data_IF_315297913816
#
_entry.id   IF_315297913816
#
_cell.length_a   1.000
_cell.length_b   1.000
_cell.length_c   1.000
_cell.angle_alpha   90.00
_cell.angle_beta   90.00
_cell.angle_gamma   90.00
#
_symmetry.space_group_name_H-M   'P 1'
#
loop_
_entity.id
_entity.type
_entity.pdbx_description
1 polymer ?
#
# COMPACT_ATOMS: atom_id res chain seq x y z
N UNK A 1 -8.88 38.15 36.81
CA UNK A 1 -9.32 36.28 37.23
C UNK A 1 -10.62 36.46 37.09
N UNK A 2 -11.48 35.43 36.05
CA UNK A 2 -12.55 34.70 36.22
C UNK A 2 -12.28 33.52 36.04
N UNK A 3 -12.29 32.33 37.16
CA UNK A 3 -12.19 31.11 37.18
C UNK A 3 -13.01 30.43 36.95
N UNK A 4 -13.30 29.90 35.77
CA UNK A 4 -14.46 28.88 35.67
C UNK A 4 -14.01 27.66 36.18
N UNK A 5 -14.42 26.52 37.13
CA UNK A 5 -13.45 25.60 38.09
C UNK A 5 -14.10 24.15 37.58
N UNK A 6 -14.69 23.94 35.90
CA UNK A 6 -14.55 22.72 36.02
C UNK A 6 -13.91 23.02 34.26
N UNK A 7 -12.81 21.95 34.62
CA UNK A 7 -11.76 21.23 33.43
C UNK A 7 -10.93 22.05 32.64
N UNK A 8 -10.05 23.24 32.95
CA UNK A 8 -9.03 23.74 31.93
C UNK A 8 -7.75 22.42 31.65
N UNK A 9 -7.90 21.63 30.83
CA UNK A 9 -7.36 20.70 30.21
C UNK A 9 -6.57 21.11 29.46
N UNK A 10 -5.53 21.59 29.82
CA UNK A 10 -4.17 22.12 28.73
C UNK A 10 -4.10 20.90 27.94
N UNK A 11 -4.35 21.03 26.70
CA UNK A 11 -4.45 19.92 25.48
C UNK A 11 -2.63 20.62 24.58
N UNK A 12 -2.05 19.88 24.40
CA UNK A 12 -1.00 20.04 23.18
C UNK A 12 -1.59 20.23 22.04
N UNK A 13 -1.05 21.03 21.39
CA UNK A 13 -0.86 20.67 19.75
C UNK A 13 0.06 20.90 19.21
N UNK A 14 0.42 19.97 18.30
CA UNK A 14 1.97 19.53 17.67
C UNK A 14 2.58 19.93 16.17
N UNK A 15 2.99 21.00 16.34
CA UNK A 15 2.92 22.04 14.83
C UNK A 15 4.10 21.53 14.29
N UNK A 16 4.38 21.46 13.37
CA UNK A 16 5.68 21.12 12.33
C UNK A 16 5.75 22.52 11.11
N UNK A 17 7.20 23.01 11.02
CA UNK A 17 7.13 24.31 10.66
C UNK A 17 8.82 24.49 9.81
N UNK A 18 9.39 24.90 9.21
CA UNK A 18 10.23 25.65 8.90
C UNK A 18 11.19 25.92 9.17
N UNK A 19 12.84 26.12 9.94
CA UNK A 19 13.39 26.61 10.60
C UNK A 19 14.60 26.97 9.33
N UNK A 20 14.72 28.34 8.95
CA UNK A 20 15.22 28.79 7.62
C UNK A 20 16.52 29.46 8.29
N UNK A 21 17.84 28.48 7.95
CA UNK A 21 19.24 28.89 8.19
C UNK A 21 19.74 29.71 7.11
N UNK A 22 20.74 30.68 7.64
CA UNK A 22 21.29 31.59 6.34
C UNK A 22 22.30 31.13 6.14
N UNK A 23 22.54 30.27 4.99
CA UNK A 23 23.64 29.54 4.83
C UNK A 23 24.53 29.89 3.13
N UNK A 24 24.96 31.21 3.30
CA UNK A 24 26.10 31.60 1.95
C UNK A 24 26.83 30.24 1.35
N UNK A 25 26.72 29.37 1.85
CA UNK A 25 27.71 28.58 1.27
C UNK A 25 26.68 27.12 0.71
N UNK A 26 25.33 27.68 1.12
CA UNK A 26 24.79 26.23 0.20
C UNK A 26 24.32 26.57 -1.70
N UNK A 27 24.41 27.87 -1.22
CA UNK A 27 23.71 28.58 -3.06
C UNK A 27 24.66 28.14 -4.15
N UNK A 28 25.42 27.65 -4.08
CA UNK A 28 26.73 26.87 -5.07
C UNK A 28 26.52 25.58 -5.64
N UNK A 29 25.43 24.80 -5.26
CA UNK A 29 25.09 23.86 -5.56
C UNK A 29 23.84 23.42 -6.05
N UNK A 30 23.37 23.81 -7.41
CA UNK A 30 21.89 23.43 -8.20
C UNK A 30 21.86 22.17 -7.93
N UNK A 31 21.41 21.18 -6.79
CA UNK A 31 20.68 19.96 -7.27
C UNK A 31 19.57 19.63 -6.94
N UNK A 32 18.85 18.64 -7.12
CA UNK A 32 17.39 18.58 -7.27
C UNK A 32 16.58 18.84 -6.46
N UNK A 33 17.25 18.63 -4.97
CA UNK A 33 16.64 19.13 -3.39
C UNK A 33 16.95 20.76 -3.05
N UNK A 34 16.25 21.37 -4.09
CA UNK A 34 15.92 22.99 -4.03
C UNK A 34 15.96 23.32 -2.59
N UNK A 35 16.04 22.75 -1.61
CA UNK A 35 15.70 23.43 -0.23
C UNK A 35 16.16 22.70 1.06
N UNK A 36 17.73 23.08 1.00
CA UNK A 36 18.98 22.50 1.99
C UNK A 36 18.68 24.01 2.79
N UNK A 37 18.22 25.13 2.59
CA UNK A 37 18.07 26.62 3.63
C UNK A 37 17.10 26.22 4.57
N UNK A 38 16.10 24.93 4.53
CA UNK A 38 14.98 24.65 5.47
C UNK A 38 14.81 23.58 6.13
N UNK A 39 15.16 23.75 7.67
CA UNK A 39 14.78 22.70 7.95
C UNK A 39 13.98 22.38 8.76
N UNK A 40 13.19 21.18 8.73
CA UNK A 40 11.68 20.31 9.14
C UNK A 40 12.31 20.94 11.13
N UNK A 41 11.37 21.73 11.58
CA UNK A 41 11.10 21.43 13.15
C UNK A 41 10.03 21.48 13.65
N UNK A 42 9.83 20.51 14.62
CA UNK A 42 8.66 20.43 15.87
C UNK A 42 8.78 20.92 16.47
N UNK A 43 7.65 21.12 17.02
CA UNK A 43 7.06 22.47 18.22
C UNK A 43 6.03 21.70 18.96
N UNK A 44 5.74 21.82 20.09
CA UNK A 44 4.67 21.48 21.10
C UNK A 44 4.19 22.34 21.58
N UNK A 45 2.74 23.31 21.07
CA UNK A 45 2.19 24.35 21.77
C UNK A 45 1.13 24.24 22.34
N UNK A 46 0.67 24.76 23.59
CA UNK A 46 -0.99 25.18 24.08
C UNK A 46 -1.75 24.76 22.96
N UNK A 47 -3.01 24.16 23.02
CA UNK A 47 -3.84 24.40 21.91
C UNK A 47 -4.50 25.16 21.21
N UNK A 48 -4.72 26.70 22.27
CA UNK A 48 -5.39 27.66 22.52
C UNK A 48 -4.40 28.84 21.43
N UNK A 49 -3.23 28.14 21.62
CA UNK A 49 -2.21 28.92 20.40
C UNK A 49 -2.13 28.43 18.77
N UNK A 50 -2.32 29.95 17.95
CA UNK A 50 -2.42 29.69 16.92
C UNK A 50 -0.97 29.60 16.08
N UNK A 51 -0.69 29.17 15.13
CA UNK A 51 0.57 29.27 14.18
C UNK A 51 1.34 30.70 14.11
N UNK A 52 0.59 31.76 14.19
CA UNK A 52 1.19 33.02 14.42
C UNK A 52 1.85 33.08 15.64
N UNK A 53 0.83 33.31 16.44
CA UNK A 53 1.86 33.36 17.97
C UNK A 53 3.19 33.07 18.27
N UNK A 54 3.09 31.33 17.50
CA UNK A 54 4.59 30.80 17.70
C UNK A 54 5.55 31.58 16.79
N UNK A 55 5.00 32.18 15.67
CA UNK A 55 6.20 32.49 14.64
C UNK A 55 6.28 34.45 15.39
N UNK A 56 5.68 34.67 15.84
CA UNK A 56 6.07 36.08 16.71
C UNK A 56 6.80 35.58 18.11
N UNK A 57 6.55 34.41 19.15
CA UNK A 57 7.64 34.36 20.03
C UNK A 57 8.68 33.77 19.05
N UNK A 58 9.03 32.69 18.29
CA UNK A 58 10.40 32.44 17.30
C UNK A 58 11.00 33.36 17.28
N UNK A 59 10.57 34.67 16.61
CA UNK A 59 10.94 35.68 16.02
C UNK A 59 11.39 36.85 17.29
N UNK A 60 10.86 36.83 18.41
CA UNK A 60 11.24 37.41 19.56
C UNK A 60 12.45 36.67 20.14
N UNK A 61 12.99 35.64 19.86
CA UNK A 61 13.94 34.65 20.22
C UNK A 61 14.97 35.03 19.54
N UNK A 62 14.93 35.78 18.13
CA UNK A 62 15.78 35.60 17.38
C UNK A 62 15.95 34.28 16.36
N UNK A 63 14.91 33.49 16.12
CA UNK A 63 14.53 32.59 15.36
C UNK A 63 13.35 32.49 14.35
N UNK A 64 13.75 32.34 12.91
CA UNK A 64 13.07 32.20 12.11
C UNK A 64 12.53 31.34 11.57
N UNK A 65 11.47 31.11 12.04
CA UNK A 65 10.45 29.90 12.49
C UNK A 65 9.01 30.16 11.50
N UNK A 66 9.01 29.26 10.23
CA UNK A 66 7.72 29.43 9.60
C UNK A 66 6.84 28.35 9.88
N UNK A 67 5.84 28.38 10.99
CA UNK A 67 4.86 27.24 10.91
C UNK A 67 3.29 26.90 9.76
N UNK A 68 3.44 26.23 9.45
CA UNK A 68 2.08 26.04 8.53
C UNK A 68 0.76 25.50 9.93
N UNK A 69 0.24 26.09 9.56
CA UNK A 69 -1.84 26.02 10.60
C UNK A 69 -2.16 24.81 10.16
N UNK A 70 -2.02 23.99 9.06
CA UNK A 70 -2.18 22.84 8.25
C UNK A 70 -1.58 21.35 8.97
N UNK A 71 -0.02 22.58 9.63
CA UNK A 71 0.53 20.80 10.11
C UNK A 71 0.70 21.05 11.58
N UNK A 72 -0.43 21.28 12.08
CA UNK A 72 -0.54 21.44 13.56
C UNK A 72 -1.60 20.51 13.78
N UNK A 73 -1.58 19.65 14.64
CA UNK A 73 -2.93 18.85 15.03
C UNK A 73 -2.57 18.87 17.05
N UNK A 74 -3.89 18.70 17.82
CA UNK A 74 -3.99 18.45 18.48
C UNK A 74 -4.78 17.04 18.78
N UNK A 75 -4.15 16.16 20.03
CA UNK A 75 -4.80 14.57 20.10
C UNK A 75 -6.45 14.13 19.82
N UNK A 76 -7.26 15.46 20.31
CA UNK A 76 -8.57 15.21 19.90
C UNK A 76 -8.71 15.55 18.42
N UNK A 77 -8.04 15.85 17.84
CA UNK A 77 -8.57 16.25 16.07
C UNK A 77 -8.91 15.33 15.32
N UNK A 78 -8.77 14.03 15.35
CA UNK A 78 -8.32 12.67 15.00
C UNK A 78 -10.10 13.11 13.77
N UNK A 79 -9.88 12.88 12.26
CA UNK A 79 -10.96 12.74 11.49
C UNK A 79 -12.10 12.15 11.86
N UNK A 80 -13.00 12.50 12.14
CA UNK A 80 -14.27 11.41 12.15
C UNK A 80 -14.68 10.57 11.18
N UNK A 81 -15.55 9.65 11.24
CA UNK A 81 -15.96 8.43 10.70
C UNK A 81 -16.46 9.14 9.31
N UNK A 82 -15.91 9.50 7.99
CA UNK A 82 -16.79 9.91 6.84
C UNK A 82 -17.59 9.01 6.31
N UNK A 83 -19.23 9.18 5.83
CA UNK A 83 -20.26 8.03 5.10
C UNK A 83 -19.29 7.08 4.45
N UNK A 84 -18.37 7.68 3.53
CA UNK A 84 -17.25 6.37 2.69
C UNK A 84 -16.27 5.84 3.50
N UNK A 85 -15.66 5.88 4.54
CA UNK A 85 -15.19 5.52 5.89
C UNK A 85 -15.71 4.57 6.24
N UNK A 86 -17.40 4.48 6.55
CA UNK A 86 -18.10 3.21 7.37
C UNK A 86 -18.78 2.63 5.90
N UNK A 87 -19.00 3.04 4.87
CA UNK A 87 -19.08 2.03 3.37
C UNK A 87 -17.94 1.33 3.58
N UNK A 88 -16.76 1.48 3.43
CA UNK A 88 -15.41 0.47 3.18
C UNK A 88 -15.22 -0.15 4.45
N UNK A 89 -15.45 0.08 5.85
CA UNK A 89 -15.35 -0.80 7.01
C UNK A 89 -16.54 -1.83 6.96
N UNK A 90 -17.67 -1.44 6.74
CA UNK A 90 -18.91 -2.28 6.66
C UNK A 90 -18.84 -3.43 5.39
N UNK A 91 -17.96 -2.76 4.35
CA UNK A 91 -17.89 -3.98 3.08
C UNK A 91 -16.83 -4.86 3.57
N UNK A 92 -15.56 -4.23 4.08
CA UNK A 92 -13.92 -5.25 4.32
C UNK A 92 -14.79 -6.35 5.95
N UNK A 93 -15.17 -5.78 6.30
CA UNK A 93 -16.48 -6.41 7.60
C UNK A 93 -17.34 -7.65 7.08
N UNK A 94 -18.01 -7.31 5.71
CA UNK A 94 -18.91 -8.35 5.50
C UNK A 94 -17.77 -9.40 4.84
N UNK A 95 -16.76 -8.43 4.08
CA UNK A 95 -15.77 -10.17 3.16
C UNK A 95 -15.27 -11.02 4.54
N UNK A 96 -14.62 -9.97 4.83
CA UNK A 96 -13.86 -11.17 6.17
C UNK A 96 -15.04 -11.57 7.07
N UNK A 97 -16.12 -11.71 7.21
CA UNK A 97 -17.17 -12.39 7.95
C UNK A 97 -17.67 -13.97 6.83
N UNK A 98 -17.86 -13.51 5.19
CA UNK A 98 -17.67 -14.21 4.41
C UNK A 98 -16.46 -15.65 4.71
N UNK A 99 -15.65 -14.82 4.70
CA UNK A 99 -14.32 -15.87 4.68
C UNK A 99 -14.20 -16.66 6.00
N UNK A 100 -15.06 -16.34 6.89
CA UNK A 100 -14.80 -16.84 8.57
C UNK A 100 -15.45 -18.18 8.38
N UNK A 101 -17.36 -17.51 7.60
CA UNK A 101 -18.17 -18.66 7.58
C UNK A 101 -18.16 -19.63 6.39
N UNK A 102 -17.55 -19.59 5.12
CA UNK A 102 -16.70 -20.39 4.20
C UNK A 102 -15.90 -21.05 4.91
N UNK A 103 -14.76 -21.09 5.71
CA UNK A 103 -13.86 -21.40 6.80
C UNK A 103 -14.23 -22.32 7.36
N UNK A 104 -15.19 -22.15 8.50
CA UNK A 104 -16.06 -23.07 9.11
C UNK A 104 -16.67 -23.72 8.20
N UNK A 105 -17.16 -23.47 7.59
CA UNK A 105 -18.37 -24.49 6.31
C UNK A 105 -17.23 -25.71 6.19
N UNK A 106 -15.48 -25.06 5.37
CA UNK A 106 -15.14 -25.83 4.79
C UNK A 106 -14.47 -26.96 5.55
N UNK A 107 -13.95 -26.84 7.19
CA UNK A 107 -13.88 -27.25 7.71
C UNK A 107 -14.71 -28.34 8.72
N UNK A 108 -16.09 -27.80 8.95
CA UNK A 108 -16.85 -29.09 9.23
C UNK A 108 -17.26 -29.79 7.99
N UNK A 109 -17.16 -29.47 6.81
CA UNK A 109 -16.77 -30.77 5.88
C UNK A 109 -15.82 -31.84 6.32
N UNK A 110 -14.92 -31.36 6.23
CA UNK A 110 -13.91 -32.32 6.64
C UNK A 110 -13.51 -33.21 7.75
N UNK A 111 -14.15 -32.32 8.66
CA UNK A 111 -14.55 -32.96 10.27
C UNK A 111 -15.55 -34.18 10.03
N UNK A 112 -16.92 -33.84 9.39
CA UNK A 112 -17.65 -34.86 8.94
C UNK A 112 -16.65 -36.31 8.22
N UNK A 113 -16.34 -35.84 7.18
CA UNK A 113 -16.14 -36.92 6.28
C UNK A 113 -14.71 -37.69 7.16
N UNK A 114 -13.91 -37.17 7.85
CA UNK A 114 -12.94 -37.59 8.53
C UNK A 114 -13.74 -38.88 9.51
N UNK A 115 -14.66 -38.17 10.60
CA UNK A 115 -15.30 -38.89 11.55
C UNK A 115 -16.33 -39.94 10.65
N UNK A 116 -16.73 -39.89 9.13
CA UNK A 116 -17.24 -41.01 8.89
C UNK A 116 -16.13 -41.98 7.70
N UNK A 117 -15.13 -41.42 7.97
CA UNK A 117 -13.66 -42.09 7.46
C UNK A 117 -13.19 -43.56 7.99
N UNK A 118 -13.57 -43.43 9.46
CA UNK A 118 -13.61 -44.24 11.01
C UNK A 118 -14.69 -45.19 10.74
N UNK A 119 -15.52 -45.28 10.13
CA UNK A 119 -16.29 -46.03 10.00
C UNK A 119 -16.56 -46.84 8.68
N UNK A 120 -15.49 -46.60 7.83
CA UNK A 120 -15.82 -46.98 6.12
C UNK A 120 -14.54 -48.02 5.77
N UNK A 121 -14.31 -49.21 6.80
CA UNK A 121 -13.81 -50.05 6.30
C UNK A 121 -14.42 -51.37 5.45
N UNK A 122 -16.01 -51.10 6.21
CA UNK A 122 -16.70 -52.01 5.34
C UNK A 122 -18.19 -51.46 4.64
N UNK A 123 -17.96 -50.55 3.73
CA UNK A 123 -19.33 -49.35 3.32
C UNK A 123 -18.34 -48.89 2.13
N UNK A 124 -17.12 -49.61 1.67
CA UNK A 124 -16.27 -48.95 0.93
C UNK A 124 -16.90 -49.21 -1.02
N UNK A 125 -17.77 -50.13 -1.28
CA UNK A 125 -18.06 -50.78 -2.15
C UNK A 125 -19.07 -49.94 -3.31
N UNK A 126 -20.03 -49.47 -2.29
CA UNK A 126 -21.29 -49.16 -2.72
C UNK A 126 -21.85 -47.56 -2.56
N UNK A 127 -20.67 -46.85 -2.55
CA UNK A 127 -21.23 -45.19 -2.22
C UNK A 127 -19.94 -44.51 -3.08
N UNK A 128 -19.39 -45.15 -3.59
CA UNK A 128 -19.19 -44.02 -4.51
C UNK A 128 -19.66 -43.18 -5.42
N UNK A 129 -20.51 -43.05 -5.95
CA UNK A 129 -21.29 -42.06 -6.84
C UNK A 129 -22.39 -40.61 -6.70
N UNK A 130 -22.71 -40.81 -5.29
CA UNK A 130 -23.84 -39.81 -5.21
C UNK A 130 -23.71 -38.98 -3.84
N UNK A 131 -23.37 -37.50 -3.86
CA UNK A 131 -23.46 -36.88 -2.90
C UNK A 131 -22.22 -36.10 -1.89
N UNK A 132 -21.02 -35.69 -2.47
CA UNK A 132 -20.25 -35.86 -1.65
C UNK A 132 -19.26 -34.38 -2.42
N UNK A 133 -19.62 -33.23 -3.11
CA UNK A 133 -18.64 -32.53 -3.35
C UNK A 133 -19.53 -31.58 -2.77
N UNK A 134 -18.47 -30.52 -1.96
CA UNK A 134 -18.29 -29.60 -1.12
C UNK A 134 -18.43 -28.30 -2.36
N UNK A 135 -20.36 -27.37 -2.08
CA UNK A 135 -19.99 -26.33 -2.76
C UNK A 135 -19.00 -25.48 -3.20
N UNK A 136 -18.92 -25.44 -4.30
CA UNK A 136 -17.40 -24.85 -4.56
C UNK A 136 -17.30 -23.59 -4.45
N UNK A 137 -18.96 -22.72 -4.48
CA UNK A 137 -19.05 -21.40 -4.27
C UNK A 137 -18.59 -21.31 -2.54
N UNK A 138 -19.26 -22.12 -1.44
CA UNK A 138 -18.97 -22.08 0.08
C UNK A 138 -17.78 -21.93 0.83
N UNK A 139 -17.17 -22.78 -0.74
CA UNK A 139 -15.74 -23.65 -0.10
C UNK A 139 -14.37 -22.19 -0.82
N UNK A 140 -14.99 -21.23 -1.87
CA UNK A 140 -14.06 -20.53 -2.69
C UNK A 140 -13.47 -19.74 -1.87
N UNK A 141 -13.93 -18.93 -0.82
CA UNK A 141 -13.31 -18.24 0.23
C UNK A 141 -12.70 -18.82 1.77
N UNK A 142 -12.75 -20.16 1.74
CA UNK A 142 -12.17 -20.55 2.92
C UNK A 142 -10.29 -20.20 2.82
N UNK A 143 -10.53 -20.08 3.86
CA UNK A 143 -8.71 -18.93 4.20
C UNK A 143 -7.87 -20.22 4.36
N UNK A 144 -8.51 -21.92 5.21
CA UNK A 144 -7.66 -22.76 5.39
C UNK A 144 -7.29 -23.30 3.88
N UNK A 145 -8.28 -23.27 3.14
CA UNK A 145 -8.46 -24.22 1.80
C UNK A 145 -7.26 -23.58 0.85
N UNK A 146 -7.36 -22.19 0.80
CA UNK A 146 -6.33 -21.55 -0.49
C UNK A 146 -5.27 -20.98 0.12
N UNK A 147 -5.14 -21.11 1.98
CA UNK A 147 -3.87 -20.96 2.24
C UNK A 147 -2.79 -22.20 2.19
N UNK A 148 -3.85 -23.88 2.30
CA UNK A 148 -2.88 -25.19 1.92
C UNK A 148 -2.76 -24.88 0.25
N UNK A 149 -3.16 -24.39 -0.51
CA UNK A 149 -2.96 -23.99 -1.75
C UNK A 149 -1.90 -23.39 -1.92
N UNK A 150 -1.78 -22.19 -1.84
CA UNK A 150 -0.87 -21.37 -1.86
C UNK A 150 0.73 -21.76 -1.00
N UNK A 151 0.44 -22.24 -0.25
CA UNK A 151 1.89 -23.00 0.36
C UNK A 151 2.25 -24.41 0.04
N UNK A 152 1.23 -24.42 -1.05
CA UNK A 152 1.60 -26.23 -1.69
C UNK A 152 2.54 -25.65 -2.90
N UNK A 153 3.52 -26.80 -2.41
CA UNK A 153 4.69 -27.00 -3.83
C UNK A 153 4.23 -27.88 -4.94
N UNK A 154 3.95 -27.19 -6.14
CA UNK A 154 3.56 -28.06 -6.87
C UNK A 154 4.71 -27.22 -8.12
N UNK A 155 5.20 -28.94 -9.04
CA UNK A 155 5.94 -28.77 -10.06
C UNK A 155 5.23 -29.15 -11.44
N UNK A 156 5.12 -27.98 -12.21
CA UNK A 156 4.59 -28.61 -13.95
C UNK A 156 5.48 -28.31 -14.55
N UNK A 157 5.67 -29.34 -15.66
CA UNK A 157 6.53 -29.26 -16.31
C UNK A 157 6.46 -28.10 -17.76
N UNK A 158 5.13 -28.06 -17.36
CA UNK A 158 4.72 -26.30 -18.16
C UNK A 158 5.19 -24.90 -17.85
N UNK A 159 6.13 -24.78 -16.74
CA UNK A 159 6.36 -23.93 -16.33
C UNK A 159 7.51 -23.64 -16.06
N UNK A 160 7.95 -22.67 -16.18
CA UNK A 160 9.77 -21.69 -16.01
C UNK A 160 10.00 -21.54 -14.66
N UNK A 161 10.54 -22.76 -14.08
CA UNK A 161 10.64 -22.71 -12.41
C UNK A 161 11.84 -21.42 -12.09
N UNK A 162 12.46 -21.11 -12.98
CA UNK A 162 13.57 -20.11 -12.47
C UNK A 162 13.26 -18.58 -12.86
N UNK A 163 11.70 -18.45 -13.23
CA UNK A 163 10.95 -17.20 -13.28
C UNK A 163 10.77 -16.78 -11.73
N UNK A 164 10.17 -17.87 -11.26
CA UNK A 164 10.00 -17.89 -9.78
C UNK A 164 11.11 -17.28 -8.74
N UNK A 165 12.55 -17.63 -8.73
CA UNK A 165 13.55 -16.85 -8.35
C UNK A 165 13.89 -16.03 -9.04
N UNK A 166 13.58 -15.69 -10.06
CA UNK A 166 13.82 -14.03 -10.42
C UNK A 166 12.70 -12.70 -9.92
N UNK A 167 11.39 -13.37 -9.68
CA UNK A 167 10.57 -12.77 -9.09
C UNK A 167 11.07 -12.36 -8.52
N UNK A 168 11.03 -13.95 -7.11
CA UNK A 168 11.38 -13.21 -5.07
C UNK A 168 12.60 -12.33 -5.71
N UNK A 169 13.96 -12.21 -5.80
CA UNK A 169 14.65 -11.41 -5.96
C UNK A 169 14.18 -9.85 -6.61
N UNK A 170 13.80 -9.73 -7.37
CA UNK A 170 12.83 -8.36 -7.83
C UNK A 170 11.57 -7.75 -6.73
N UNK A 171 11.11 -8.66 -6.48
CA UNK A 171 10.56 -8.45 -4.69
C UNK A 171 11.19 -7.66 -3.51
N UNK A 172 12.03 -8.67 -3.63
CA UNK A 172 13.22 -8.16 -2.51
C UNK A 172 13.74 -6.69 -2.73
N UNK A 173 14.26 -6.48 -3.82
CA UNK A 173 14.76 -4.78 -4.14
C UNK A 173 13.60 -3.92 -4.25
N UNK A 174 12.36 -4.42 -4.69
CA UNK A 174 11.33 -3.20 -4.62
C UNK A 174 10.67 -2.90 -3.02
N UNK A 175 10.88 -3.79 -2.19
CA UNK A 175 10.77 -3.73 -0.76
C UNK A 175 11.78 -2.95 -0.24
N UNK A 176 13.19 -3.06 -0.30
CA UNK A 176 14.08 -2.53 0.47
C UNK A 176 13.79 -1.32 -0.32
N UNK A 177 13.67 -0.82 -1.56
CA UNK A 177 13.28 -0.06 -2.08
C UNK A 177 12.59 1.59 -1.77
N UNK A 178 11.46 1.07 -1.65
CA UNK A 178 10.14 1.08 -0.99
C UNK A 178 10.44 1.65 0.49
N UNK A 179 10.95 0.58 1.36
CA UNK A 179 11.40 1.05 2.60
C UNK A 179 12.51 2.50 2.99
N UNK A 180 13.58 2.84 2.04
CA UNK A 180 14.09 3.20 2.05
C UNK A 180 13.64 4.61 1.86
N UNK A 181 12.97 4.54 0.76
CA UNK A 181 12.13 6.17 0.15
C UNK A 181 11.02 6.66 1.65
N UNK A 182 10.16 6.00 1.84
CA UNK A 182 9.24 5.74 3.14
C UNK A 182 10.45 6.75 4.10
N UNK A 183 11.56 5.85 5.13
CA UNK A 183 12.15 6.29 5.38
C UNK A 183 13.18 7.59 5.58
N UNK A 184 13.38 8.03 4.54
CA UNK A 184 14.21 9.13 3.52
C UNK A 184 13.79 10.14 3.34
N UNK A 185 11.99 10.26 3.12
CA UNK A 185 11.18 11.20 2.85
C UNK A 185 10.22 11.18 4.44
N UNK A 186 10.71 11.19 5.04
CA UNK A 186 10.43 11.56 6.48
C UNK A 186 11.57 12.80 6.99
N UNK A 187 11.12 13.68 8.07
CA UNK A 187 11.93 14.50 8.43
C UNK A 187 12.60 13.94 9.54
N UNK A 188 13.21 12.39 9.90
CA UNK A 188 14.18 12.07 10.45
C UNK A 188 15.49 12.45 10.39
N UNK A 189 15.74 12.41 9.77
CA UNK A 189 17.20 12.54 9.13
C UNK A 189 17.90 13.76 8.57
N UNK A 190 19.33 14.10 8.63
CA UNK A 190 19.62 15.57 8.11
C UNK A 190 19.60 15.19 6.69
N UNK A 191 19.08 16.04 5.85
CA UNK A 191 18.73 16.18 4.67
C UNK A 191 19.98 16.36 3.39
N UNK A 192 20.97 17.09 4.50
CA UNK A 192 22.42 16.90 3.93
C UNK A 192 23.24 15.53 3.72
N UNK A 193 22.69 14.51 4.82
CA UNK A 193 23.42 13.20 4.94
C UNK A 193 22.55 12.20 3.59
N UNK A 194 21.36 12.67 3.60
CA UNK A 194 20.52 12.60 2.33
C UNK A 194 21.47 12.51 1.24
N UNK A 195 21.16 13.30 1.15
CA UNK A 195 22.02 14.09 -0.49
C UNK A 195 23.29 13.46 -0.64
N UNK A 196 24.10 13.49 0.53
CA UNK A 196 25.35 13.01 0.24
C UNK A 196 25.19 11.57 -0.10
N UNK A 197 24.27 10.48 0.50
CA UNK A 197 24.06 8.98 0.60
C UNK A 197 23.70 8.79 -0.72
N UNK A 198 23.03 9.56 -1.30
CA UNK A 198 22.18 9.52 -2.95
C UNK A 198 23.29 9.48 -3.95
N UNK A 199 23.85 9.93 -3.73
CA UNK A 199 25.32 10.53 -4.48
C UNK A 199 26.62 9.28 -4.43
N UNK A 200 26.37 8.37 -3.61
CA UNK A 200 27.16 7.44 -3.34
C UNK A 200 27.05 6.14 -4.43
N UNK A 201 27.85 5.52 -5.17
CA UNK A 201 28.26 4.72 -6.01
C UNK A 201 27.26 3.65 -5.49
N UNK A 202 28.05 3.02 -4.29
CA UNK A 202 27.27 2.13 -3.27
C UNK A 202 25.94 1.89 -2.93
N UNK A 203 25.22 2.98 -3.09
CA UNK A 203 23.40 3.02 -3.16
C UNK A 203 22.93 3.26 -4.20
N UNK A 204 23.68 2.95 -5.34
CA UNK A 204 22.99 3.36 -6.43
C UNK A 204 21.93 2.75 -6.42
N UNK A 205 22.33 1.48 -6.37
CA UNK A 205 21.31 -0.05 -6.54
C UNK A 205 19.85 0.19 -6.17
N UNK A 206 19.82 0.79 -4.47
CA UNK A 206 18.77 1.19 -4.07
C UNK A 206 18.23 2.12 -4.25
N UNK A 207 18.48 3.52 -4.56
CA UNK A 207 18.39 4.76 -5.45
C UNK A 207 17.78 4.68 -6.81
N UNK A 208 18.27 3.60 -7.94
CA UNK A 208 17.57 2.76 -8.59
C UNK A 208 16.80 1.51 -8.79
N UNK A 209 16.23 1.28 -7.25
CA UNK A 209 15.52 0.04 -7.12
C UNK A 209 14.09 0.19 -7.91
N UNK A 210 13.66 1.36 -8.33
CA UNK A 210 12.82 1.63 -9.91
C UNK A 210 12.80 0.50 -10.94
N UNK A 211 13.98 0.15 -11.81
CA UNK A 211 14.20 -0.28 -12.49
C UNK A 211 14.03 -1.92 -12.23
N UNK A 212 14.34 -2.43 -10.81
CA UNK A 212 13.59 -3.49 -10.62
C UNK A 212 11.92 -4.18 -11.24
N UNK A 213 11.47 -3.23 -11.19
CA UNK A 213 10.06 -3.23 -12.21
C UNK A 213 10.21 -3.50 -13.73
N UNK A 214 10.90 -2.86 -14.48
CA UNK A 214 11.13 -3.67 -15.35
C UNK A 214 11.44 -5.08 -15.38
N UNK A 215 12.11 -5.53 -14.43
CA UNK A 215 12.03 -7.12 -14.55
C UNK A 215 10.91 -7.80 -14.60
N UNK A 216 9.58 -7.08 -13.76
CA UNK A 216 8.47 -7.65 -14.37
C UNK A 216 7.14 -7.56 -15.27
N UNK A 217 8.11 -6.36 -15.97
CA UNK A 217 7.20 -6.05 -17.62
C UNK A 217 8.22 -7.21 -18.43
N UNK A 218 9.54 -7.65 -18.39
CA UNK A 218 10.20 -8.69 -19.31
C UNK A 218 9.25 -10.26 -18.88
N UNK A 219 9.38 -10.22 -17.71
CA UNK A 219 9.16 -11.61 -17.19
C UNK A 219 7.24 -11.50 -17.63
N UNK A 220 6.73 -10.62 -17.74
CA UNK A 220 5.23 -10.95 -18.44
C UNK A 220 5.62 -11.15 -19.43
N UNK A 221 6.11 -10.35 -20.33
CA UNK A 221 6.17 -10.39 -21.86
C UNK A 221 7.11 -11.95 -22.41
N UNK A 222 7.73 -12.56 -21.76
CA UNK A 222 8.40 -13.93 -21.47
C UNK A 222 6.85 -14.78 -21.75
N UNK A 223 6.43 -14.83 -20.08
CA UNK A 223 4.96 -15.51 -20.25
C UNK A 223 4.00 -15.53 -21.25
N UNK A 224 3.69 -14.45 -21.73
CA UNK A 224 2.53 -14.30 -22.36
C UNK A 224 3.19 -14.90 -23.97
N UNK A 225 4.26 -14.74 -24.22
CA UNK A 225 5.24 -15.00 -25.61
C UNK A 225 4.99 -16.68 -25.19
N UNK A 226 5.57 -17.17 -23.86
CA UNK A 226 5.24 -18.47 -23.68
C UNK A 226 4.38 -19.46 -24.11
N UNK A 227 3.06 -18.92 -23.33
CA UNK A 227 1.34 -18.91 -23.16
C UNK A 227 1.30 -19.35 -24.11
N UNK A 228 1.27 -17.93 -25.35
CA UNK A 228 1.41 -18.32 -26.91
C UNK A 228 1.74 -19.25 -27.51
N UNK A 229 2.91 -19.39 -27.36
CA UNK A 229 3.88 -20.93 -28.56
C UNK A 229 3.19 -22.46 -27.78
N UNK A 230 2.98 -22.60 -26.63
CA UNK A 230 2.48 -23.90 -26.29
C UNK A 230 0.92 -23.71 -26.55
N UNK A 231 -0.06 -22.49 -26.91
CA UNK A 231 -1.04 -23.10 -27.06
C UNK A 231 -1.43 -23.21 -28.89
N UNK A 232 -0.30 -23.10 -29.86
CA UNK A 232 -0.28 -23.02 -30.82
C UNK A 232 0.32 -24.37 -31.16
N UNK A 233 1.22 -24.93 -30.25
CA UNK A 233 1.92 -26.41 -30.46
C UNK A 233 0.90 -27.61 -30.31
N UNK A 234 -0.16 -26.92 -29.16
CA UNK A 234 -1.39 -27.78 -28.95
C UNK A 234 -2.66 -27.26 -29.30
N UNK A 235 -1.99 -27.03 -31.04
CA UNK A 235 -3.38 -26.52 -32.06
C UNK A 235 -4.83 -26.26 -31.43
N UNK A 236 -4.65 -25.10 -30.04
CA UNK A 236 -5.82 -24.21 -29.23
C UNK A 236 -5.61 -23.09 -30.15
N UNK A 237 -6.85 -22.28 -30.56
CA UNK A 237 -6.90 -20.83 -30.79
C UNK A 237 -6.54 -19.94 -29.28
N UNK A 238 -5.72 -18.91 -29.82
CA UNK A 238 -5.30 -17.90 -29.01
C UNK A 238 -6.52 -16.54 -29.34
N UNK A 239 -7.44 -16.93 -28.25
CA UNK A 239 -8.32 -15.14 -27.89
C UNK A 239 -7.83 -14.30 -27.39
N UNK A 240 -6.94 -13.13 -28.10
CA UNK A 240 -6.73 -11.96 -27.66
C UNK A 240 -7.52 -11.44 -26.18
N UNK A 241 -8.54 -11.46 -27.09
CA UNK A 241 -9.89 -10.83 -26.28
C UNK A 241 -9.93 -11.48 -24.85
N UNK A 242 -10.04 -12.70 -24.74
CA UNK A 242 -10.56 -13.13 -23.50
C UNK A 242 -9.00 -13.37 -22.67
N UNK A 243 -8.42 -13.45 -23.36
CA UNK A 243 -6.28 -13.19 -22.85
C UNK A 243 -6.63 -11.74 -21.76
N UNK A 244 -6.91 -10.88 -22.18
CA UNK A 244 -7.22 -9.43 -21.54
C UNK A 244 -8.02 -9.30 -20.78
N UNK A 245 -9.30 -10.24 -21.19
CA UNK A 245 -10.85 -9.68 -20.04
C UNK A 245 -10.03 -10.84 -18.96
N UNK A 246 -9.35 -11.88 -19.21
CA UNK A 246 -9.15 -12.86 -18.10
C UNK A 246 -8.00 -11.73 -17.13
N UNK A 247 -7.14 -11.23 -17.96
CA UNK A 247 -6.19 -10.63 -16.90
C UNK A 247 -6.66 -9.46 -16.34
N UNK A 248 -7.32 -8.43 -17.03
CA UNK A 248 -8.58 -7.41 -16.63
C UNK A 248 -9.08 -8.03 -15.29
N UNK A 249 -9.91 -8.89 -15.43
CA UNK A 249 -11.00 -9.66 -14.01
C UNK A 249 -10.30 -10.30 -12.90
N UNK A 250 -9.00 -10.76 -13.15
CA UNK A 250 -7.75 -11.20 -12.16
C UNK A 250 -7.50 -10.09 -11.39
N UNK A 251 -6.73 -8.70 -11.54
CA UNK A 251 -6.40 -7.91 -11.51
C UNK A 251 -6.88 -6.68 -10.49
N UNK A 252 -7.91 -6.06 -11.30
CA UNK A 252 -8.64 -5.18 -11.22
C UNK A 252 -9.24 -5.45 -9.80
N UNK A 253 -9.85 -6.69 -8.88
CA UNK A 253 -10.59 -7.01 -7.77
C UNK A 253 -9.44 -6.51 -6.54
N UNK A 254 -7.84 -6.81 -6.90
CA UNK A 254 -6.87 -6.50 -5.81
C UNK A 254 -6.53 -4.87 -5.73
N UNK A 255 -6.63 -4.36 -6.96
CA UNK A 255 -6.26 -2.81 -7.25
C UNK A 255 -7.34 -2.68 -6.86
N UNK A 256 -8.80 -2.39 -7.31
CA UNK A 256 -10.00 -1.91 -6.50
C UNK A 256 -10.02 -1.53 -4.97
N UNK A 257 -9.68 -3.42 -4.27
CA UNK A 257 -9.92 -3.13 -2.72
C UNK A 257 -8.51 -2.51 -2.26
N UNK A 258 -7.65 -2.04 -2.87
CA UNK A 258 -6.49 -1.51 -2.56
C UNK A 258 -6.84 0.10 -2.30
N UNK A 259 -7.24 0.80 -3.71
CA UNK A 259 -7.71 2.11 -3.58
C UNK A 259 -8.70 2.18 -2.59
N UNK A 260 -10.17 1.26 -2.39
CA UNK A 260 -10.64 1.45 -1.23
C UNK A 260 -10.14 1.59 0.28
N UNK A 261 -9.04 1.08 0.32
CA UNK A 261 -8.60 0.83 1.62
C UNK A 261 -7.49 2.53 1.88
N UNK A 262 -7.25 2.56 0.72
CA UNK A 262 -6.16 4.05 0.65
C UNK A 262 -7.45 5.27 1.05
N UNK A 263 -8.59 5.21 0.34
CA UNK A 263 -9.16 6.48 0.39
C UNK A 263 -10.01 5.99 1.57
N UNK A 264 -10.99 5.43 1.96
CA UNK A 264 -11.24 4.98 2.65
C UNK A 264 -10.96 4.85 4.54
N UNK A 265 -9.94 4.21 4.70
CA UNK A 265 -8.93 3.53 5.78
C UNK A 265 -7.84 4.12 6.06
N UNK A 266 -6.81 4.37 5.15
CA UNK A 266 -5.74 4.95 5.26
C UNK A 266 -5.34 5.98 6.10
N UNK A 267 -6.45 6.97 5.69
CA UNK A 267 -6.44 8.20 6.73
C UNK A 267 -6.70 7.79 8.62
N UNK A 268 -6.70 6.70 9.13
CA UNK A 268 -7.02 6.97 10.13
C UNK A 268 -6.03 6.02 10.75
N UNK A 269 -5.11 5.61 9.72
CA UNK A 269 -3.70 4.37 10.76
C UNK A 269 -2.84 5.62 11.37
N UNK A 270 -2.55 6.67 11.10
CA UNK A 270 -1.67 7.81 11.32
C UNK A 270 -2.52 8.84 12.06
N UNK A 271 -1.59 9.42 12.43
CA UNK A 271 -1.86 10.56 13.34
C UNK A 271 -0.19 11.65 13.27
N UNK A 272 -0.20 12.91 13.68
CA UNK A 272 0.74 13.79 14.08
C UNK A 272 0.80 14.76 12.82
N UNK A 273 1.45 15.86 12.90
CA UNK A 273 1.67 17.08 12.00
C UNK A 273 1.39 16.77 10.62
N UNK A 274 2.64 15.55 10.26
CA UNK A 274 2.63 15.79 9.05
C UNK A 274 2.16 15.11 8.48
N UNK A 275 0.93 14.17 8.95
CA UNK A 275 -0.12 13.46 8.55
C UNK A 275 -1.07 14.06 7.79
N UNK A 276 -1.48 15.52 8.25
CA UNK A 276 -2.05 16.03 7.10
C UNK A 276 -1.69 16.25 5.20
N UNK A 277 -0.03 16.72 5.36
CA UNK A 277 0.93 16.28 3.94
C UNK A 277 0.87 14.99 3.38
N UNK A 278 0.68 14.00 4.09
CA UNK A 278 0.92 12.68 3.79
C UNK A 278 -0.54 12.20 3.34
N UNK A 279 -2.02 13.06 4.01
CA UNK A 279 -3.28 13.08 2.97
C UNK A 279 -3.30 13.47 1.78
N UNK A 280 -2.89 14.50 1.82
CA UNK A 280 -2.78 15.28 0.77
C UNK A 280 -2.01 15.09 -0.83
N UNK A 281 -1.13 14.46 -0.28
CA UNK A 281 0.01 13.73 -1.09
C UNK A 281 0.08 12.33 -2.01
N UNK A 282 -1.49 11.93 -1.00
CA UNK A 282 -1.34 10.28 -1.40
C UNK A 282 -2.72 9.69 -1.26
N UNK A 283 -3.68 10.63 -0.64
CA UNK A 283 -5.08 10.33 -0.17
C UNK A 283 -5.88 10.96 -1.33
N UNK A 284 -5.94 12.51 -1.47
CA UNK A 284 -6.79 13.39 -2.26
C UNK A 284 -6.27 12.62 -3.31
N UNK A 285 -4.91 12.90 -4.36
CA UNK A 285 -4.79 12.28 -5.89
C UNK A 285 -5.56 10.75 -6.18
N UNK A 286 -5.56 9.77 -5.07
CA UNK A 286 -5.87 8.44 -5.46
C UNK A 286 -7.95 8.68 -4.86
N UNK A 287 -7.83 9.72 -4.33
CA UNK A 287 -9.78 9.74 -4.40
C UNK A 287 -10.42 10.89 -5.66
N UNK A 288 -9.60 11.75 -6.01
CA UNK A 288 -9.45 12.62 -7.44
C UNK A 288 -9.13 11.59 -8.51
N UNK A 289 -8.39 10.72 -8.56
CA UNK A 289 -7.95 9.95 -9.73
C UNK A 289 -8.13 8.26 -9.80
N UNK A 290 -9.28 7.90 -8.94
CA UNK A 290 -9.17 6.58 -8.73
C UNK A 290 -9.69 5.73 -9.71
N UNK A 291 -10.33 6.02 -10.76
CA UNK A 291 -11.04 5.67 -12.17
C UNK A 291 -9.70 5.38 -13.09
N UNK A 292 -8.79 6.49 -13.36
CA UNK A 292 -8.16 6.18 -13.62
C UNK A 292 -6.96 5.36 -13.35
N UNK A 293 -6.87 5.21 -12.61
CA UNK A 293 -6.02 3.73 -11.63
C UNK A 293 -6.84 2.73 -12.30
N UNK A 294 -8.31 2.54 -12.29
CA UNK A 294 -8.85 1.06 -12.59
C UNK A 294 -9.11 0.61 -14.18
N UNK A 295 -8.88 1.77 -14.86
CA UNK A 295 -9.01 1.55 -16.25
C UNK A 295 -7.42 1.41 -16.82
N UNK A 296 -5.88 1.64 -15.95
CA UNK A 296 -5.00 1.32 -16.23
C UNK A 296 -4.66 2.58 -17.38
N UNK A 297 -4.96 3.84 -16.91
CA UNK A 297 -4.90 4.78 -17.72
C UNK A 297 -3.98 5.89 -17.70
N UNK A 298 -3.12 6.15 -16.14
CA UNK A 298 -2.91 7.20 -15.52
C UNK A 298 -1.20 7.41 -16.21
N UNK A 299 -1.07 6.38 -16.77
CA UNK A 299 -0.13 7.02 -18.32
C UNK A 299 -0.20 7.79 -19.26
N UNK A 300 -1.14 8.13 -19.63
CA UNK A 300 -1.95 8.89 -20.40
C UNK A 300 -2.18 10.20 -20.44
N UNK A 301 -3.15 10.11 -19.22
CA UNK A 301 -3.67 11.22 -19.03
C UNK A 301 -3.61 12.25 -17.65
N UNK A 302 -2.29 12.08 -17.03
CA UNK A 302 -1.82 12.54 -16.21
C UNK A 302 -0.44 12.51 -15.38
N UNK A 303 0.62 12.99 -16.76
CA UNK A 303 1.98 12.96 -16.56
C UNK A 303 2.62 13.62 -15.09
N UNK A 304 1.43 14.43 -14.23
CA UNK A 304 1.58 15.46 -12.92
C UNK A 304 1.44 14.17 -11.66
N UNK A 305 0.30 13.27 -11.95
CA UNK A 305 0.13 12.58 -10.58
C UNK A 305 1.46 11.42 -10.16
N UNK A 306 2.43 12.10 -9.18
CA UNK A 306 3.30 11.53 -8.97
C UNK A 306 3.71 10.20 -9.02
N UNK A 307 4.36 9.34 -10.34
CA UNK A 307 4.58 8.24 -10.98
C UNK A 307 5.09 7.24 -9.59
N UNK A 308 5.14 7.61 -8.65
CA UNK A 308 6.48 6.70 -7.60
C UNK A 308 5.49 5.89 -6.86
N UNK A 309 4.66 5.99 -5.89
CA UNK A 309 3.87 5.65 -4.73
C UNK A 309 2.70 4.45 -5.88
N UNK A 310 1.88 5.32 -6.64
CA UNK A 310 0.56 4.26 -7.07
C UNK A 310 1.19 3.11 -7.92
N UNK A 311 2.00 3.58 -9.00
CA UNK A 311 2.46 2.57 -9.47
C UNK A 311 3.23 1.87 -9.35
N UNK A 312 4.04 2.14 -8.62
CA UNK A 312 4.79 0.85 -7.44
C UNK A 312 4.33 0.09 -6.91
N UNK A 313 3.69 0.63 -6.22
CA UNK A 313 2.72 -0.35 -5.04
C UNK A 313 1.64 -1.02 -5.83
N UNK A 314 1.22 -0.67 -6.84
CA UNK A 314 -0.02 -1.30 -7.97
C UNK A 314 0.78 -2.24 -8.49
N UNK A 315 2.18 -2.22 -8.71
CA UNK A 315 2.95 -3.12 -10.22
C UNK A 315 3.60 -4.44 -8.44
N UNK A 316 3.54 -4.09 -7.60
CA UNK A 316 4.26 -4.93 -6.36
C UNK A 316 3.53 -5.58 -5.95
N UNK A 317 2.27 -4.99 -5.46
CA UNK A 317 0.64 -5.68 -5.21
C UNK A 317 0.29 -6.50 -6.43
N UNK A 318 0.01 -6.19 -7.20
CA UNK A 318 -0.23 -6.98 -8.37
C UNK A 318 0.14 -8.15 -8.99
N UNK A 319 1.81 -7.90 -9.32
CA UNK A 319 2.15 -9.06 -10.08
C UNK A 319 3.13 -10.21 -8.78
#
# INVERSE_FOLDING_TARGET
MYRDENETKLSGKYCLGYLYVNNTRVSTITRPFDKIHRMLFPTCIPSGCTALDVQHLSTGLGFNLSIIENWCQTAGSQSEFDHLSITVVTLFGCVALFMVLSTIYDLYNRFIRNCKSLKRYDIFLLKSSITGVPNWILSSFSVYKNGKELFAIKHNSEEIECLYGLRVLAMVVIVIGHTFLVVHFQPIRNEYFVDHWVHQVQNMWIVKGDYAVDTFFVLSGILVSYSFMLKIVKNHKFNIIQHYLNRYLRLTPSLAAFILFVVGLLKFLGSGPMWPSFEGYTIEPCKEHWWYNLLYITNYVNEKVHLGITINFTITFVF
#
